data_IF_887830418327
#
_entry.id   IF_887830418327
#
_cell.length_a   1.000
_cell.length_b   1.000
_cell.length_c   1.000
_cell.angle_alpha   90.00
_cell.angle_beta   90.00
_cell.angle_gamma   90.00
#
_symmetry.space_group_name_H-M   'P 1'
#
loop_
_entity.id
_entity.type
_entity.pdbx_description
1 polymer ?
#
# COMPACT_ATOMS: atom_id res chain seq x y z
N UNK A 1 -35.71 -27.37 -12.42
CA UNK A 1 -34.89 -26.11 -12.97
C UNK A 1 -33.60 -26.57 -13.28
N UNK A 2 -33.16 -25.90 -14.40
CA UNK A 2 -31.82 -26.04 -14.84
C UNK A 2 -31.47 -24.72 -14.08
N UNK A 3 -30.71 -24.09 -13.51
CA UNK A 3 -29.71 -23.33 -13.12
C UNK A 3 -28.91 -22.43 -13.98
N UNK A 4 -29.25 -21.75 -14.79
CA UNK A 4 -28.56 -21.73 -16.37
C UNK A 4 -26.90 -20.89 -15.42
N UNK A 5 -26.47 -21.07 -14.92
CA UNK A 5 -24.98 -20.46 -14.18
C UNK A 5 -24.11 -20.04 -15.69
N UNK A 6 -24.56 -18.92 -16.31
CA UNK A 6 -23.52 -18.42 -16.94
C UNK A 6 -22.09 -18.35 -16.51
N UNK A 7 -21.12 -18.42 -17.48
CA UNK A 7 -19.68 -18.43 -16.55
C UNK A 7 -19.55 -16.99 -16.42
N UNK A 8 -18.72 -16.22 -15.57
CA UNK A 8 -18.56 -14.70 -15.47
C UNK A 8 -17.33 -14.38 -16.46
N UNK A 9 -17.01 -14.03 -17.28
CA UNK A 9 -16.03 -13.29 -17.88
C UNK A 9 -14.83 -13.17 -17.41
N UNK A 10 -13.69 -12.88 -18.08
CA UNK A 10 -12.59 -12.85 -17.18
C UNK A 10 -12.26 -11.29 -17.05
N UNK A 11 -12.68 -10.71 -18.17
CA UNK A 11 -12.56 -9.39 -17.38
C UNK A 11 -13.16 -8.79 -16.24
N UNK A 12 -14.54 -9.27 -16.14
CA UNK A 12 -15.20 -9.12 -14.63
C UNK A 12 -14.19 -9.80 -13.66
N UNK A 13 -13.90 -11.12 -13.99
CA UNK A 13 -12.92 -12.08 -12.85
C UNK A 13 -11.60 -11.17 -12.28
N UNK A 14 -11.55 -10.90 -13.97
CA UNK A 14 -10.40 -9.63 -13.25
C UNK A 14 -9.86 -8.48 -12.12
N UNK A 15 -11.15 -7.71 -12.70
CA UNK A 15 -11.43 -6.62 -12.35
C UNK A 15 -12.17 -7.05 -10.64
N UNK A 16 -12.70 -8.27 -10.45
CA UNK A 16 -12.86 -8.69 -9.16
C UNK A 16 -11.80 -9.21 -8.03
N UNK A 17 -10.58 -9.60 -8.99
CA UNK A 17 -9.56 -10.23 -8.53
C UNK A 17 -8.77 -8.72 -8.11
N UNK A 18 -8.44 -7.53 -8.79
CA UNK A 18 -7.89 -6.33 -8.64
C UNK A 18 -8.47 -5.40 -6.96
N UNK A 19 -9.60 -5.84 -7.06
CA UNK A 19 -10.42 -5.62 -5.47
C UNK A 19 -9.77 -5.76 -4.31
N UNK A 20 -9.60 -7.57 -4.99
CA UNK A 20 -9.34 -8.45 -3.67
C UNK A 20 -8.14 -8.10 -3.45
N UNK A 21 -7.16 -7.93 -4.50
CA UNK A 21 -5.68 -7.72 -4.28
C UNK A 21 -5.43 -6.10 -3.23
N UNK A 22 -6.31 -4.98 -3.78
CA UNK A 22 -6.20 -4.09 -3.14
C UNK A 22 -7.10 -4.20 -1.68
N UNK A 23 -7.79 -4.74 -1.07
CA UNK A 23 -7.92 -5.41 0.05
C UNK A 23 -6.91 -6.26 0.82
N UNK A 24 -6.45 -7.44 0.25
CA UNK A 24 -5.44 -7.62 -0.05
C UNK A 24 -4.15 -7.05 1.22
N UNK A 25 -3.66 -5.70 -0.02
CA UNK A 25 -2.87 -4.73 0.25
C UNK A 25 -2.85 -4.17 1.59
N UNK A 26 -4.38 -3.51 1.97
CA UNK A 26 -4.92 -3.25 2.99
C UNK A 26 -4.55 -3.76 4.23
N UNK A 27 -4.92 -5.12 4.37
CA UNK A 27 -4.52 -6.20 5.60
C UNK A 27 -3.58 -6.37 6.02
N UNK A 28 -2.20 -6.45 4.67
CA UNK A 28 -1.02 -6.49 4.73
C UNK A 28 -0.50 -5.19 5.87
N UNK A 29 -0.84 -3.94 5.04
CA UNK A 29 -0.03 -2.55 5.54
C UNK A 29 -0.92 -2.74 7.07
N UNK A 30 -2.02 -3.02 7.31
CA UNK A 30 -2.76 -3.04 8.65
C UNK A 30 -1.71 -4.18 9.41
N UNK A 31 -1.59 -5.51 9.12
CA UNK A 31 -0.91 -6.14 10.09
C UNK A 31 0.48 -5.81 10.32
N UNK A 32 1.10 -5.49 9.42
CA UNK A 32 2.71 -4.38 9.51
C UNK A 32 2.71 -3.74 10.24
N UNK A 33 1.62 -2.29 10.94
CA UNK A 33 1.45 -1.33 11.81
C UNK A 33 1.45 -2.32 13.09
N UNK A 34 0.26 -3.62 13.07
CA UNK A 34 0.46 -4.39 14.59
C UNK A 34 1.75 -4.64 14.50
N UNK A 35 2.44 -5.56 14.08
CA UNK A 35 4.04 -5.80 13.83
C UNK A 35 5.07 -4.99 14.70
N UNK A 36 4.90 -3.53 14.10
CA UNK A 36 5.82 -2.88 14.62
C UNK A 36 5.24 -2.35 16.10
N UNK A 37 4.04 -2.51 16.15
CA UNK A 37 3.59 -1.98 18.02
C UNK A 37 3.69 -2.76 18.49
N UNK A 38 3.71 -4.16 18.34
CA UNK A 38 3.89 -5.31 19.50
C UNK A 38 4.99 -6.17 19.46
N UNK A 39 5.40 -6.75 17.84
CA UNK A 39 6.65 -6.92 18.08
C UNK A 39 6.73 -8.32 18.10
N UNK A 40 5.18 -9.25 17.99
CA UNK A 40 4.97 -10.46 18.72
C UNK A 40 5.26 -11.01 17.73
N UNK A 41 5.88 -12.44 17.82
CA UNK A 41 5.43 -13.33 16.79
C UNK A 41 4.04 -14.03 16.50
N UNK A 42 3.17 -14.26 17.14
CA UNK A 42 1.66 -14.06 16.58
C UNK A 42 1.12 -13.01 15.31
N UNK A 43 1.99 -11.33 15.72
CA UNK A 43 1.63 -10.66 14.52
C UNK A 43 2.56 -10.85 13.11
N UNK A 44 3.42 -11.19 13.30
CA UNK A 44 4.31 -11.43 12.22
C UNK A 44 4.27 -12.99 11.53
N UNK A 45 3.25 -13.54 12.12
CA UNK A 45 2.54 -14.87 11.53
C UNK A 45 1.39 -14.02 11.09
N UNK A 46 0.46 -13.59 11.68
CA UNK A 46 -0.37 -12.80 10.95
C UNK A 46 -0.27 -11.57 9.25
N UNK A 47 0.77 -11.10 9.49
CA UNK A 47 1.48 -10.80 7.93
C UNK A 47 1.58 -12.19 6.93
N UNK A 48 2.34 -12.92 7.75
CA UNK A 48 2.53 -13.75 6.06
C UNK A 48 1.44 -14.40 5.60
N UNK A 49 0.56 -14.59 6.39
CA UNK A 49 -0.53 -15.33 6.10
C UNK A 49 -1.61 -14.34 4.98
N UNK A 50 -1.70 -12.46 5.36
CA UNK A 50 -1.69 -12.23 4.95
C UNK A 50 -1.45 -11.71 3.47
N UNK A 51 -0.02 -11.77 3.47
CA UNK A 51 0.92 -11.90 2.49
C UNK A 51 0.64 -12.91 1.52
N UNK A 52 0.24 -14.74 2.09
CA UNK A 52 0.23 -15.73 1.04
C UNK A 52 -1.01 -15.55 0.57
N UNK A 53 -1.89 -14.54 1.33
CA UNK A 53 -3.31 -13.99 0.66
C UNK A 53 -2.99 -13.52 -0.43
N UNK A 54 -2.52 -12.44 -0.17
CA UNK A 54 -2.07 -11.06 -1.03
C UNK A 54 -1.54 -12.31 -2.76
N UNK A 55 -0.55 -12.95 -2.14
CA UNK A 55 -0.26 -13.82 -3.63
C UNK A 55 -0.37 -14.28 -4.21
N UNK A 56 -1.56 -15.24 -3.20
CA UNK A 56 -3.03 -15.65 -4.34
C UNK A 56 -3.75 -15.26 -5.25
N UNK A 57 -4.11 -14.32 -4.64
CA UNK A 57 -4.99 -12.96 -5.39
C UNK A 57 -4.27 -12.48 -6.72
N UNK A 58 -2.19 -12.01 -6.68
CA UNK A 58 -2.08 -11.86 -7.90
C UNK A 58 -1.72 -12.58 -8.60
N UNK A 59 -1.76 -14.12 -8.38
CA UNK A 59 -1.84 -15.07 -9.09
C UNK A 59 -3.07 -15.24 -9.93
N UNK A 60 -3.96 -15.11 -9.53
CA UNK A 60 -5.29 -15.66 -10.20
C UNK A 60 -5.50 -14.13 -10.75
N UNK A 61 -4.88 -13.07 -10.39
CA UNK A 61 -5.43 -11.67 -11.50
C UNK A 61 -4.66 -11.63 -12.50
N UNK A 62 -3.81 -12.28 -12.92
CA UNK A 62 -2.25 -12.56 -13.62
C UNK A 62 -2.76 -13.40 -14.93
N UNK A 63 -3.90 -14.24 -14.20
CA UNK A 63 -4.40 -15.63 -15.03
C UNK A 63 -5.45 -15.26 -15.70
N UNK A 64 -6.53 -14.40 -15.09
CA UNK A 64 -7.95 -13.61 -15.11
C UNK A 64 -7.69 -12.78 -16.18
N UNK A 65 -6.19 -12.24 -16.59
CA UNK A 65 -5.92 -10.85 -17.42
C UNK A 65 -5.23 -11.23 -18.31
N UNK A 66 -4.28 -12.36 -18.31
CA UNK A 66 -4.31 -13.10 -19.68
C UNK A 66 -5.39 -13.48 -20.13
N UNK A 67 -6.12 -14.20 -19.94
CA UNK A 67 -7.23 -14.61 -20.37
C UNK A 67 -8.57 -13.87 -20.80
N UNK A 68 -8.47 -12.61 -20.51
CA UNK A 68 -8.97 -10.85 -20.31
C UNK A 68 -8.60 -10.63 -22.21
N UNK A 69 -7.32 -10.76 -22.01
CA UNK A 69 -6.93 -9.85 -23.49
C UNK A 69 -7.24 -11.17 -24.42
N UNK A 70 -7.80 -12.39 -24.45
CA UNK A 70 -8.49 -12.78 -25.80
C UNK A 70 -9.80 -13.19 -25.94
N UNK A 71 -10.09 -12.27 -24.99
CA UNK A 71 -11.71 -12.01 -24.95
C UNK A 71 -12.33 -11.46 -26.53
N UNK A 72 -13.21 -11.32 -27.15
CA UNK A 72 -14.00 -10.33 -27.97
C UNK A 72 -13.86 -9.05 -27.26
N UNK A 73 -13.83 -7.91 -28.07
CA UNK A 73 -14.07 -6.78 -27.51
C UNK A 73 -15.15 -6.07 -27.05
N UNK A 74 -15.33 -6.51 -26.62
CA UNK A 74 -17.10 -5.46 -26.31
C UNK A 74 -16.79 -4.44 -25.31
N UNK A 75 -17.55 -3.36 -26.08
CA UNK A 75 -17.22 -1.50 -25.52
C UNK A 75 -17.46 -1.23 -24.36
N UNK A 76 -18.43 -1.96 -23.79
CA UNK A 76 -18.43 -1.69 -22.20
C UNK A 76 -18.15 -2.28 -21.30
N UNK A 77 -17.07 -3.20 -21.83
CA UNK A 77 -16.38 -4.11 -20.72
C UNK A 77 -14.87 -3.87 -21.18
N UNK A 78 -14.35 -2.97 -21.57
CA UNK A 78 -13.00 -2.34 -22.02
C UNK A 78 -12.03 -2.34 -20.78
N UNK A 79 -11.42 -3.59 -21.25
CA UNK A 79 -10.40 -3.97 -19.68
C UNK A 79 -8.93 -2.76 -19.38
N UNK A 80 -8.59 -2.66 -18.37
CA UNK A 80 -7.32 -2.05 -18.51
C UNK A 80 -6.50 -2.29 -19.41
N UNK A 81 -6.01 -1.35 -20.18
CA UNK A 81 -5.01 -1.90 -21.17
C UNK A 81 -3.85 -2.79 -20.37
N UNK A 82 -3.39 -3.46 -21.37
CA UNK A 82 -2.30 -4.66 -20.98
C UNK A 82 -1.05 -4.32 -19.97
N UNK A 83 -0.88 -3.10 -20.65
CA UNK A 83 0.24 -2.31 -19.82
C UNK A 83 0.16 -1.63 -18.71
N UNK A 84 -1.11 -1.51 -18.25
CA UNK A 84 -1.63 -0.79 -17.03
C UNK A 84 -1.95 -2.01 -16.04
N UNK A 85 -2.39 -3.20 -16.51
CA UNK A 85 -2.33 -4.75 -15.73
C UNK A 85 -0.93 -5.20 -15.33
N UNK A 86 0.31 -5.15 -16.39
CA UNK A 86 1.25 -5.45 -15.77
C UNK A 86 1.81 -4.64 -14.80
N UNK A 87 2.12 -3.46 -15.39
CA UNK A 87 2.30 -2.40 -13.86
C UNK A 87 2.07 -2.81 -12.72
N UNK A 88 0.28 -3.11 -12.18
CA UNK A 88 -0.41 -3.43 -11.17
C UNK A 88 0.26 -4.82 -10.92
N UNK A 89 0.44 -5.88 -11.40
CA UNK A 89 1.12 -6.92 -11.37
C UNK A 89 2.09 -7.16 -10.85
N UNK A 90 3.00 -6.17 -11.51
CA UNK A 90 4.57 -5.92 -10.92
C UNK A 90 4.47 -5.48 -9.69
N UNK A 91 3.86 -4.25 -9.45
CA UNK A 91 3.58 -3.41 -7.61
C UNK A 91 2.88 -4.74 -6.74
N UNK A 92 1.96 -5.23 -7.01
CA UNK A 92 1.62 -6.21 -6.13
C UNK A 92 2.20 -7.53 -5.78
N UNK A 93 3.12 -7.54 -6.96
CA UNK A 93 4.09 -8.59 -6.76
C UNK A 93 5.29 -8.44 -5.67
N UNK A 94 5.38 -7.43 -5.77
CA UNK A 94 6.56 -6.44 -4.87
C UNK A 94 6.22 -6.58 -3.47
N UNK A 95 4.61 -6.15 -3.23
CA UNK A 95 4.54 -5.41 -2.04
C UNK A 95 4.49 -7.13 -1.48
N UNK A 96 3.95 -8.02 -2.07
CA UNK A 96 4.06 -9.34 -1.64
C UNK A 96 5.72 -9.94 -0.79
N UNK A 97 6.42 -9.20 -1.71
CA UNK A 97 7.57 -9.91 -1.26
C UNK A 97 8.79 -9.39 -0.38
N UNK A 98 7.72 -7.66 -0.36
CA UNK A 98 8.08 -6.59 0.61
C UNK A 98 7.65 -7.29 1.65
N UNK A 99 6.77 -7.03 1.98
CA UNK A 99 5.93 -8.20 3.20
C UNK A 99 6.83 -9.49 3.60
N UNK A 100 7.05 -10.54 3.19
CA UNK A 100 7.70 -11.31 3.70
C UNK A 100 9.23 -10.93 3.81
N UNK A 101 9.73 -10.04 3.51
CA UNK A 101 11.42 -9.28 3.97
C UNK A 101 11.01 -8.62 5.31
N UNK A 102 9.87 -7.85 5.25
CA UNK A 102 9.50 -6.43 6.38
C UNK A 102 9.43 -8.10 7.80
N UNK A 103 8.76 -9.37 7.23
CA UNK A 103 8.55 -10.52 8.36
C UNK A 103 9.97 -11.02 8.91
N UNK A 104 11.07 -10.89 8.32
CA UNK A 104 12.13 -11.41 8.67
C UNK A 104 12.82 -10.74 9.16
N UNK A 105 12.94 -9.34 8.96
CA UNK A 105 13.70 -8.54 9.95
C UNK A 105 13.20 -8.44 11.01
N UNK A 106 11.83 -8.02 10.79
CA UNK A 106 11.33 -8.17 12.50
C UNK A 106 11.71 -8.93 13.17
N UNK A 107 11.24 -10.20 12.75
CA UNK A 107 11.68 -11.40 13.83
C UNK A 107 13.27 -11.53 14.24
N UNK A 108 14.07 -11.05 13.23
CA UNK A 108 15.91 -10.96 13.36
C UNK A 108 15.80 -9.70 14.88
N UNK A 109 15.44 -8.58 14.57
CA UNK A 109 14.78 -7.42 15.65
C UNK A 109 14.43 -7.52 16.85
N UNK A 110 13.38 -8.84 16.99
CA UNK A 110 12.77 -8.75 18.12
C UNK A 110 13.73 -9.69 19.17
N UNK A 111 14.62 -10.24 18.98
CA UNK A 111 15.28 -10.56 19.97
C UNK A 111 16.94 -9.91 20.16
N UNK A 112 16.93 -8.52 19.71
CA UNK A 112 17.82 -8.10 20.04
C UNK A 112 18.01 -6.76 20.85
N UNK A 113 18.90 -6.92 22.06
CA UNK A 113 18.59 -5.76 22.81
C UNK A 113 18.81 -4.41 22.48
N UNK A 114 19.83 -4.53 21.40
CA UNK A 114 19.81 -3.01 20.57
C UNK A 114 18.82 -2.20 19.91
N UNK A 115 17.90 -3.14 19.94
CA UNK A 115 16.48 -2.80 18.92
C UNK A 115 15.26 -2.32 20.54
N UNK A 116 15.34 -2.65 21.43
CA UNK A 116 14.80 -1.86 22.60
C UNK A 116 14.78 0.21 22.82
N UNK A 117 15.85 0.47 22.06
CA UNK A 117 15.73 1.96 22.10
C UNK A 117 15.43 2.59 21.29
N UNK A 118 15.10 1.87 19.77
CA UNK A 118 14.43 2.20 18.36
C UNK A 118 13.08 3.12 18.82
N UNK A 119 12.85 4.28 18.15
CA UNK A 119 11.77 4.91 18.35
C UNK A 119 10.40 4.65 17.52
N UNK A 120 10.13 2.89 17.55
CA UNK A 120 9.16 2.52 17.24
C UNK A 120 8.10 2.79 16.85
N UNK A 121 7.37 4.18 17.89
CA UNK A 121 6.43 5.02 18.01
C UNK A 121 6.11 5.86 16.57
N UNK A 122 7.67 6.49 16.36
CA UNK A 122 7.33 7.18 15.42
C UNK A 122 7.03 6.37 13.95
N UNK A 123 7.56 5.40 14.14
CA UNK A 123 7.22 4.58 12.53
C UNK A 123 5.70 4.28 12.80
N UNK A 124 5.52 3.59 13.53
CA UNK A 124 4.00 3.51 13.72
C UNK A 124 3.00 4.31 13.75
N UNK A 125 3.45 5.26 13.70
CA UNK A 125 2.47 6.65 13.58
C UNK A 125 2.19 6.89 12.04
N UNK A 126 3.95 7.12 11.75
CA UNK A 126 3.80 7.44 10.45
C UNK A 126 2.84 6.14 9.46
N UNK A 127 3.41 5.13 9.58
CA UNK A 127 2.49 3.60 9.24
C UNK A 127 0.91 3.90 9.33
N UNK A 128 0.68 3.73 10.62
CA UNK A 128 -1.06 4.55 10.82
C UNK A 128 -1.63 5.11 9.93
N UNK A 129 -1.32 6.48 9.78
CA UNK A 129 -1.76 7.76 8.95
C UNK A 129 -1.69 7.39 7.60
N UNK A 130 -0.93 6.51 6.69
CA UNK A 130 -0.53 5.74 5.11
C UNK A 130 -1.79 4.93 5.49
N UNK A 131 -1.80 4.12 5.97
CA UNK A 131 -2.95 2.65 6.57
C UNK A 131 -4.54 3.54 6.08
N UNK A 132 -4.42 4.44 6.99
CA UNK A 132 -5.90 5.29 6.77
C UNK A 132 -6.17 6.08 5.75
N UNK A 133 -5.26 6.93 4.99
CA UNK A 133 -5.11 7.03 3.53
C UNK A 133 -5.86 6.32 2.68
N UNK A 134 -4.90 5.12 2.96
CA UNK A 134 -4.60 3.60 2.11
C UNK A 134 -6.28 3.29 1.65
N UNK A 135 -7.11 3.03 3.50
CA UNK A 135 -7.86 2.47 3.27
C UNK A 135 -9.35 3.26 3.10
N UNK A 136 -9.11 4.53 3.45
CA UNK A 136 -9.94 5.40 2.96
C UNK A 136 -10.28 5.57 1.25
N UNK A 137 -9.15 5.20 0.32
CA UNK A 137 -9.46 5.82 -1.39
C UNK A 137 -10.07 4.24 -1.71
N UNK A 138 -9.45 2.80 -0.91
CA UNK A 138 -9.72 1.93 -1.43
C UNK A 138 -11.30 1.73 -1.02
N UNK A 139 -11.37 2.19 -0.06
CA UNK A 139 -13.36 2.29 -0.06
C UNK A 139 -14.01 2.85 -1.08
N UNK A 140 -13.52 4.15 -1.44
CA UNK A 140 -13.80 4.59 -2.36
C UNK A 140 -13.90 4.72 -3.68
N UNK A 141 -13.31 3.44 -4.44
CA UNK A 141 -12.57 2.65 -5.36
C UNK A 141 -14.02 2.15 -5.49
N UNK A 142 -14.13 0.96 -4.18
CA UNK A 142 -15.17 0.09 -4.11
C UNK A 142 -16.89 0.57 -4.44
N UNK A 143 -17.22 2.01 -3.80
CA UNK A 143 -18.30 3.02 -4.14
C UNK A 143 -18.51 3.53 -5.69
N UNK A 144 -17.39 3.76 -6.26
CA UNK A 144 -17.28 4.25 -7.19
C UNK A 144 -17.50 2.55 -8.65
N UNK A 145 -17.40 1.58 -8.12
CA UNK A 145 -17.30 0.70 -8.84
C UNK A 145 -18.60 -0.23 -8.83
N UNK A 146 -19.68 0.39 -7.31
CA UNK A 146 -20.83 -0.02 -7.18
C UNK A 146 -21.90 0.37 -7.57
N UNK A 147 -21.66 1.80 -7.69
CA UNK A 147 -22.73 2.60 -8.04
C UNK A 147 -23.29 2.67 -10.00
N UNK A 148 -24.62 2.19 -9.96
CA UNK A 148 -25.47 2.52 -11.57
C UNK A 148 -25.16 4.32 -11.66
N UNK A 149 -24.77 5.21 -11.07
CA UNK A 149 -24.30 6.42 -11.37
C UNK A 149 -23.33 7.05 -11.29
N UNK A 150 -22.34 7.23 -12.31
CA UNK A 150 -21.45 8.51 -12.75
C UNK A 150 -21.93 9.40 -12.30
N UNK A 151 -22.99 9.65 -12.82
CA UNK A 151 -23.58 11.43 -12.54
C UNK A 151 -23.60 11.10 -10.56
N UNK A 152 -23.84 10.71 -10.13
CA UNK A 152 -23.98 10.38 -8.44
C UNK A 152 -22.17 10.74 -7.73
N UNK A 153 -21.40 9.85 -8.26
CA UNK A 153 -20.36 9.99 -7.95
C UNK A 153 -19.18 11.32 -8.47
N UNK A 154 -19.78 12.33 -9.55
CA UNK A 154 -19.36 13.43 -10.46
C UNK A 154 -19.77 15.00 -9.96
N UNK A 155 -21.26 14.11 -9.18
CA UNK A 155 -21.34 15.54 -8.48
C UNK A 155 -21.02 15.54 -6.49
N UNK A 156 -20.31 14.53 -6.03
CA UNK A 156 -19.57 13.79 -4.82
C UNK A 156 -18.42 14.30 -4.55
N UNK A 157 -17.44 14.13 -6.34
CA UNK A 157 -16.27 14.92 -6.64
C UNK A 157 -16.36 15.95 -6.62
N UNK A 158 -17.45 16.52 -7.46
CA UNK A 158 -17.92 18.01 -7.58
C UNK A 158 -18.08 18.92 -6.12
N UNK A 159 -19.02 18.30 -5.62
CA UNK A 159 -19.72 18.20 -3.77
C UNK A 159 -17.87 18.61 -2.77
N UNK A 160 -17.28 17.86 -3.48
CA UNK A 160 -16.13 17.77 -2.86
C UNK A 160 -14.85 18.99 -3.80
N UNK A 161 -15.23 19.37 -4.74
CA UNK A 161 -14.41 20.39 -5.04
C UNK A 161 -15.06 21.67 -5.06
N UNK A 162 -16.60 21.61 -4.80
CA UNK A 162 -16.73 23.16 -4.23
C UNK A 162 -16.69 23.43 -3.09
N UNK A 163 -16.21 22.93 -2.23
CA UNK A 163 -15.34 23.85 -0.96
C UNK A 163 -14.07 24.82 -1.72
N UNK A 164 -14.37 24.82 -2.64
CA UNK A 164 -13.36 26.01 -3.32
C UNK A 164 -14.36 26.24 -5.22
N UNK A 165 -15.13 27.25 -4.79
CA UNK A 165 -15.51 27.82 -5.34
C UNK A 165 -15.81 29.21 -4.39
N UNK A 166 -15.06 30.65 -4.67
CA UNK A 166 -15.00 31.84 -4.38
C UNK A 166 -14.82 32.66 -5.29
N UNK A 167 -15.98 32.86 -6.18
CA UNK A 167 -16.16 34.50 -6.80
C UNK A 167 -15.85 35.53 -5.91
N UNK A 168 -15.11 36.04 -5.04
CA UNK A 168 -14.25 37.55 -5.06
C UNK A 168 -13.16 37.50 -4.85
N UNK A 169 -13.04 38.38 -5.17
CA UNK A 169 -11.70 39.08 -6.24
C UNK A 169 -10.47 38.92 -5.03
N UNK A 170 -9.32 39.24 -5.50
CA UNK A 170 -8.09 40.35 -4.86
C UNK A 170 -7.91 39.78 -3.46
N UNK A 171 -7.21 38.82 -3.02
CA UNK A 171 -5.53 38.86 -2.64
C UNK A 171 -5.09 37.82 -1.95
N UNK A 172 -3.66 37.44 -1.96
CA UNK A 172 -2.30 36.88 -0.91
C UNK A 172 -3.28 35.52 -0.20
N UNK A 173 -1.94 34.75 -0.59
CA UNK A 173 -1.08 33.49 -0.12
C UNK A 173 -2.01 32.72 0.93
N UNK A 174 -2.70 31.91 0.61
CA UNK A 174 -2.11 30.25 1.77
C UNK A 174 -2.72 29.06 0.93
N UNK A 175 -1.62 28.47 0.73
CA UNK A 175 -1.94 26.45 1.31
C UNK A 175 -2.74 26.13 -0.06
N UNK A 176 -2.78 25.95 -1.03
CA UNK A 176 -2.52 25.02 -2.18
C UNK A 176 -3.09 23.81 -1.70
N UNK A 177 -4.02 23.38 -1.08
CA UNK A 177 -4.48 22.05 -0.96
C UNK A 177 -5.27 21.36 -1.84
N UNK A 178 -4.20 20.87 -2.95
CA UNK A 178 -4.50 19.21 -3.41
C UNK A 178 -4.83 18.44 -2.65
N UNK A 179 -6.46 18.07 -3.30
CA UNK A 179 -6.78 16.90 -2.31
C UNK A 179 -6.60 15.97 -3.04
N UNK A 180 -5.44 15.07 -2.43
CA UNK A 180 -4.90 13.68 -3.09
C UNK A 180 -5.62 12.72 -2.47
N UNK A 181 -6.16 11.71 -3.31
CA UNK A 181 -6.68 10.32 -3.33
C UNK A 181 -6.18 9.33 -2.67
N UNK A 182 -5.63 9.27 -1.55
CA UNK A 182 -5.24 8.41 -0.96
C UNK A 182 -3.39 8.50 -0.76
N UNK A 183 -2.46 7.63 -0.05
CA UNK A 183 -1.46 7.96 -0.02
C UNK A 183 -0.64 8.46 -1.13
N UNK A 184 0.11 9.54 -0.49
CA UNK A 184 1.02 10.11 -1.47
C UNK A 184 2.46 9.55 -2.07
N UNK A 185 3.20 10.38 -2.61
CA UNK A 185 4.48 10.42 -3.21
C UNK A 185 5.21 10.87 -1.97
N UNK A 186 4.61 12.07 -1.89
CA UNK A 186 5.18 12.93 -0.56
C UNK A 186 5.19 12.44 1.17
N UNK A 187 3.75 11.47 1.49
CA UNK A 187 4.25 10.13 2.43
C UNK A 187 5.06 9.41 2.38
N UNK A 188 5.34 8.78 1.38
CA UNK A 188 6.16 7.60 1.17
C UNK A 188 7.57 7.78 1.40
N UNK A 189 8.24 9.20 0.82
CA UNK A 189 9.01 10.35 0.73
C UNK A 189 9.22 10.51 2.70
N UNK A 190 8.64 11.54 3.23
CA UNK A 190 8.34 11.89 4.41
C UNK A 190 8.95 10.30 5.46
N UNK A 191 8.09 9.53 5.70
CA UNK A 191 8.59 8.40 6.04
C UNK A 191 10.14 7.97 5.69
N UNK A 192 10.94 7.70 4.61
CA UNK A 192 11.69 7.20 4.35
C UNK A 192 12.76 8.37 5.03
N UNK A 193 12.42 9.40 4.93
CA UNK A 193 13.76 10.76 5.27
C UNK A 193 13.51 10.74 7.35
N UNK A 194 12.04 10.82 7.80
CA UNK A 194 11.89 10.35 9.10
C UNK A 194 12.54 9.10 9.73
N UNK A 195 12.22 8.04 8.57
CA UNK A 195 13.15 6.53 9.02
C UNK A 195 14.55 7.00 9.14
N UNK A 196 15.49 7.50 7.71
CA UNK A 196 16.70 7.28 8.01
C UNK A 196 16.94 8.16 9.20
N UNK A 197 16.49 9.49 9.75
CA UNK A 197 16.37 10.27 10.33
C UNK A 197 16.81 9.82 12.43
N UNK A 198 15.93 8.72 11.95
CA UNK A 198 15.65 7.48 13.54
C UNK A 198 16.57 6.77 13.50
N UNK A 199 17.37 5.95 12.75
CA UNK A 199 17.95 4.97 12.09
C UNK A 199 19.52 5.59 13.05
N UNK A 200 19.98 7.41 12.06
CA UNK A 200 21.00 8.08 12.33
C UNK A 200 21.62 8.06 14.09
N UNK A 201 19.65 8.82 14.31
CA UNK A 201 20.35 9.16 16.15
C UNK A 201 20.50 7.66 16.84
N UNK A 202 19.76 6.65 16.48
CA UNK A 202 19.41 5.64 17.30
C UNK A 202 21.17 4.89 16.97
N UNK A 203 21.77 4.95 15.70
CA UNK A 203 23.38 5.03 15.56
C UNK A 203 24.12 5.96 16.71
N UNK A 204 24.21 7.02 16.35
CA UNK A 204 24.94 8.06 17.23
C UNK A 204 25.03 7.82 18.55
N UNK A 205 24.14 7.71 19.26
CA UNK A 205 24.24 7.14 20.12
C UNK A 205 24.99 6.01 20.98
N UNK A 206 25.36 5.32 20.14
CA UNK A 206 25.93 4.35 20.76
C UNK A 206 27.42 4.04 20.68
N UNK A 207 28.07 4.61 21.45
CA UNK A 207 29.44 4.61 21.67
C UNK A 207 30.04 3.23 22.66
N UNK A 208 30.97 2.46 22.38
CA UNK A 208 31.51 1.36 23.06
C UNK A 208 31.91 0.29 22.31
N UNK A 209 32.40 -1.09 22.50
CA UNK A 209 33.84 -1.94 22.26
C UNK A 209 33.64 -2.87 21.36
N UNK A 210 34.63 -3.53 20.46
CA UNK A 210 34.54 -3.81 19.23
C UNK A 210 33.59 -4.63 19.03
N UNK A 211 33.57 -5.94 20.12
CA UNK A 211 32.18 -6.93 20.03
C UNK A 211 31.07 -6.41 20.03
N UNK A 212 31.01 -5.24 20.36
CA UNK A 212 29.34 -4.32 20.37
C UNK A 212 29.15 -3.87 18.85
N UNK A 213 30.53 -2.94 19.13
CA UNK A 213 30.31 -2.31 17.67
C UNK A 213 29.96 -3.94 16.20
N UNK A 214 30.23 -4.90 16.48
CA UNK A 214 29.88 -5.66 15.29
C UNK A 214 28.00 -6.26 15.66
N UNK A 215 27.73 -6.19 16.62
CA UNK A 215 26.99 -6.71 17.20
C UNK A 215 25.74 -5.31 16.67
N UNK A 216 26.20 -4.07 17.13
CA UNK A 216 25.43 -3.02 16.37
C UNK A 216 25.67 -2.87 14.94
N UNK A 217 26.70 -2.99 14.39
CA UNK A 217 26.39 -3.32 12.74
C UNK A 217 25.54 -4.17 11.91
N UNK A 218 25.01 -5.03 12.62
CA UNK A 218 24.03 -6.43 12.15
C UNK A 218 23.11 -5.15 12.81
N UNK A 219 22.09 -5.00 14.16
CA UNK A 219 21.52 -4.40 14.23
C UNK A 219 21.18 -2.96 12.85
N UNK A 220 21.79 -2.31 13.32
CA UNK A 220 22.12 -1.06 12.12
C UNK A 220 21.51 -1.59 10.65
N UNK A 221 22.26 -2.91 9.81
CA UNK A 221 21.72 -3.72 8.76
C UNK A 221 20.63 -4.44 8.60
N UNK A 222 20.32 -4.55 9.82
CA UNK A 222 18.63 -5.02 10.00
C UNK A 222 17.42 -3.89 9.81
N UNK A 223 17.94 -2.51 10.95
CA UNK A 223 16.82 -1.59 10.82
C UNK A 223 17.00 -0.78 9.40
N UNK A 224 17.67 -0.56 8.27
CA UNK A 224 18.23 -0.13 7.26
C UNK A 224 17.72 -0.71 6.12
N UNK A 225 17.52 -2.30 6.41
CA UNK A 225 16.51 -3.23 5.54
C UNK A 225 15.13 -3.00 5.68
N UNK A 226 14.93 -2.95 6.91
CA UNK A 226 13.88 -2.79 7.03
C UNK A 226 13.18 -1.24 7.11
N UNK A 227 13.48 -0.58 6.98
CA UNK A 227 13.42 1.00 6.54
C UNK A 227 13.03 1.09 5.28
N UNK A 228 13.99 0.50 4.43
CA UNK A 228 14.04 -0.14 2.94
C UNK A 228 12.45 0.03 2.77
N UNK A 229 12.56 -1.87 2.75
CA UNK A 229 11.46 -2.21 2.71
C UNK A 229 10.20 -2.13 2.95
N UNK A 230 9.86 -1.32 4.22
CA UNK A 230 8.81 -0.43 4.41
C UNK A 230 8.49 1.01 3.01
N UNK A 231 9.36 1.76 2.80
CA UNK A 231 9.35 2.69 2.33
C UNK A 231 9.13 2.39 0.94
N UNK A 232 9.73 0.91 0.66
CA UNK A 232 9.34 0.48 -1.19
C UNK A 232 7.89 0.12 -0.87
N UNK A 233 7.34 -0.88 -0.14
CA UNK A 233 6.00 -0.94 -0.11
C UNK A 233 5.30 0.43 -0.07
N UNK A 234 5.45 1.52 0.27
CA UNK A 234 4.51 2.56 0.19
C UNK A 234 4.83 3.30 -0.92
N UNK A 235 5.94 3.23 -1.70
CA UNK A 235 5.94 3.53 -3.35
C UNK A 235 5.68 2.89 -3.79
N UNK A 236 5.33 1.31 -3.74
CA UNK A 236 4.69 0.41 -4.62
C UNK A 236 2.80 0.49 -4.51
N UNK A 237 3.03 1.20 -3.61
CA UNK A 237 1.23 1.09 -3.39
C UNK A 237 0.81 2.13 -3.74
N UNK A 238 1.36 3.45 -4.06
CA UNK A 238 1.19 4.58 -4.03
C UNK A 238 1.26 4.31 -5.93
N UNK A 239 1.92 3.95 -6.55
CA UNK A 239 2.07 3.75 -7.86
C UNK A 239 1.18 2.60 -8.18
N UNK A 240 0.48 2.06 -7.13
CA UNK A 240 -1.13 0.82 -7.56
C UNK A 240 -2.39 2.28 -7.40
N UNK A 241 -2.22 3.48 -6.75
CA UNK A 241 -3.07 4.29 -6.25
C UNK A 241 -3.02 4.81 -7.49
N UNK A 242 -2.28 5.21 -8.09
CA UNK A 242 -1.90 5.81 -9.70
C UNK A 242 -2.36 5.63 -10.48
N UNK A 243 -2.17 4.32 -10.90
CA UNK A 243 -2.01 3.79 -11.96
C UNK A 243 -3.68 3.31 -12.04
N UNK A 244 -4.32 3.02 -11.04
CA UNK A 244 -5.94 3.22 -10.98
C UNK A 244 -6.34 4.32 -11.17
N UNK A 245 -6.33 5.34 -10.52
CA UNK A 245 -6.82 6.79 -11.03
C UNK A 245 -6.26 7.45 -12.16
N UNK A 246 -5.23 6.62 -12.94
CA UNK A 246 -5.21 7.20 -14.40
C UNK A 246 -5.75 6.34 -15.49
N UNK A 247 -6.74 4.98 -15.05
CA UNK A 247 -7.04 4.46 -15.98
C UNK A 247 -8.96 4.11 -15.35
N UNK A 248 -9.26 5.00 -14.57
CA UNK A 248 -10.40 4.97 -14.41
C UNK A 248 -11.52 6.60 -15.08
#
# INVERSE_FOLDING_TARGET
GEILIKPARATTLARTELSRCLDAVVDCVGSLVLCCEQKSQQEMSKLRSKQAKLKSHVEALERFTAEALTEPNIPFLRPLNAVSYNKLLGSFSKISDLCLYVCEELKNLSGAESAVGFPWDSITRDLKAFQEKLHSSVKCLEEITSTKSLARIQKELQKRKICHDVEAGTNSNDNQSNMELGPSQDDAERFSVSFVMLLKEATDKISGSTAEEVFKSETALCLSSLGFCISRLMQETVCIMAEITHTS
#
